data_IF_616397720556
#
_entry.id   IF_616397720556
#
_cell.length_a   1.000
_cell.length_b   1.000
_cell.length_c   1.000
_cell.angle_alpha   90.00
_cell.angle_beta   90.00
_cell.angle_gamma   90.00
#
_symmetry.space_group_name_H-M   'P 1'
#
loop_
_entity.id
_entity.type
_entity.pdbx_description
1 polymer ?
#
# COMPACT_ATOMS: atom_id res chain seq x y z
N UNK A 1 8.37 25.74 -1.16
CA UNK A 1 7.26 25.45 -0.16
C UNK A 1 7.35 24.26 0.66
N UNK A 2 7.88 23.09 0.18
CA UNK A 2 7.83 21.70 0.41
C UNK A 2 8.59 21.75 1.73
N UNK A 3 10.06 22.06 1.62
CA UNK A 3 10.74 22.29 2.96
C UNK A 3 9.85 22.93 4.38
N UNK A 4 9.88 24.00 3.64
CA UNK A 4 8.95 24.45 4.77
C UNK A 4 7.71 23.91 5.54
N UNK A 5 6.82 23.42 5.00
CA UNK A 5 6.05 22.20 5.27
C UNK A 5 6.73 20.92 6.05
N UNK A 6 8.15 20.22 5.95
CA UNK A 6 8.95 19.01 6.35
C UNK A 6 8.99 20.11 7.48
N UNK A 7 9.76 21.06 7.50
CA UNK A 7 10.13 21.89 8.95
C UNK A 7 8.89 21.68 9.83
N UNK A 8 7.89 22.61 9.53
CA UNK A 8 6.47 22.85 10.79
C UNK A 8 6.55 21.34 11.34
N UNK A 9 6.22 20.18 10.41
CA UNK A 9 5.86 19.16 10.53
C UNK A 9 6.51 18.31 11.77
N UNK A 10 8.16 18.66 11.27
CA UNK A 10 9.12 18.22 12.38
C UNK A 10 9.23 18.88 13.55
N UNK A 11 8.94 20.18 14.18
CA UNK A 11 8.71 20.79 14.82
C UNK A 11 7.64 20.68 15.82
N UNK A 12 6.79 20.41 14.87
CA UNK A 12 4.95 19.92 15.35
C UNK A 12 4.86 18.33 16.48
N UNK A 13 6.10 17.78 15.41
CA UNK A 13 6.33 16.23 16.04
C UNK A 13 7.37 16.25 17.09
N UNK A 14 7.95 17.35 17.96
CA UNK A 14 8.94 17.68 19.10
C UNK A 14 7.57 18.30 20.14
N UNK A 15 6.61 18.19 19.58
CA UNK A 15 5.27 19.16 20.96
C UNK A 15 5.37 17.25 21.64
N UNK A 16 4.44 18.15 23.12
CA UNK A 16 4.05 16.63 23.75
C UNK A 16 3.20 15.75 22.99
N UNK A 17 2.18 16.38 22.53
CA UNK A 17 1.11 15.81 21.62
C UNK A 17 2.07 14.87 20.56
N UNK A 18 2.81 15.82 19.50
CA UNK A 18 3.39 14.93 18.34
C UNK A 18 3.92 13.99 18.89
N UNK A 19 5.36 14.01 19.79
CA UNK A 19 5.42 12.89 20.75
C UNK A 19 4.89 11.97 21.53
N UNK A 20 3.97 12.06 21.82
CA UNK A 20 2.87 10.83 22.07
C UNK A 20 2.21 10.35 20.82
N UNK A 21 1.93 10.74 20.09
CA UNK A 21 1.75 10.37 18.50
C UNK A 21 2.63 9.28 18.55
N UNK A 22 3.84 10.00 17.84
CA UNK A 22 4.90 9.11 17.12
C UNK A 22 5.69 7.88 18.01
N UNK A 23 4.74 8.13 19.74
CA UNK A 23 5.20 6.59 20.24
C UNK A 23 4.06 5.82 20.25
N UNK A 24 3.15 6.13 19.98
CA UNK A 24 1.89 5.04 19.59
C UNK A 24 2.10 4.73 18.29
N UNK A 25 2.60 5.67 17.25
CA UNK A 25 2.61 4.56 16.19
C UNK A 25 3.79 4.18 15.67
N UNK A 26 4.92 4.14 16.68
CA UNK A 26 5.88 3.38 16.52
C UNK A 26 5.42 1.61 16.98
N UNK A 27 5.11 1.68 17.93
CA UNK A 27 4.13 0.76 18.35
C UNK A 27 3.30 -0.03 17.37
N UNK A 28 2.73 0.77 16.84
CA UNK A 28 1.73 0.13 16.38
C UNK A 28 2.21 -0.15 14.45
N UNK A 29 3.14 0.22 14.15
CA UNK A 29 4.06 0.08 13.00
C UNK A 29 5.00 -0.99 13.50
N UNK A 30 5.61 -1.11 14.43
CA UNK A 30 6.67 -2.49 15.28
C UNK A 30 5.74 -3.90 15.03
N UNK A 31 4.42 -3.66 15.34
CA UNK A 31 3.52 -4.45 15.49
C UNK A 31 3.27 -5.41 14.13
N UNK A 32 2.98 -4.57 13.17
CA UNK A 32 2.64 -4.44 11.49
C UNK A 32 3.69 -5.14 10.62
N UNK A 33 5.28 -4.61 11.16
CA UNK A 33 6.45 -4.97 11.10
C UNK A 33 7.04 -6.56 11.23
N UNK A 34 6.92 -6.80 12.49
CA UNK A 34 6.92 -7.59 12.75
C UNK A 34 6.46 -9.03 12.03
N UNK A 35 5.95 -9.39 11.23
CA UNK A 35 5.68 -10.51 10.54
C UNK A 35 6.21 -10.18 9.01
N UNK A 36 7.06 -9.25 8.46
CA UNK A 36 7.68 -8.87 7.35
C UNK A 36 8.92 -9.19 7.26
N UNK A 37 9.53 -10.55 6.13
CA UNK A 37 10.85 -10.59 6.10
C UNK A 37 10.76 -10.45 5.00
N UNK A 38 12.31 -9.92 4.35
CA UNK A 38 12.46 -9.67 2.95
C UNK A 38 14.16 -9.18 2.85
N UNK A 39 14.41 -8.56 1.71
CA UNK A 39 15.68 -8.05 1.48
C UNK A 39 15.72 -6.56 1.58
N UNK A 40 14.40 -5.98 1.01
CA UNK A 40 14.18 -4.88 0.85
C UNK A 40 13.18 -3.88 1.69
N UNK A 41 13.23 -2.91 2.26
CA UNK A 41 12.11 -2.01 3.15
C UNK A 41 12.83 -0.82 2.47
N UNK A 42 10.84 0.25 2.12
CA UNK A 42 11.40 1.50 1.68
C UNK A 42 10.68 2.27 2.61
N UNK A 43 11.19 3.42 2.97
CA UNK A 43 10.18 3.84 3.87
C UNK A 43 10.01 5.15 2.82
N UNK A 44 8.61 5.62 2.43
CA UNK A 44 8.07 7.04 1.61
C UNK A 44 7.60 8.31 2.71
N UNK A 45 8.63 9.47 2.30
CA UNK A 45 8.62 10.84 2.97
C UNK A 45 9.08 10.12 4.57
N UNK A 46 9.17 11.35 5.72
CA UNK A 46 9.86 11.34 6.35
C UNK A 46 8.22 11.88 7.95
N UNK A 47 8.53 11.00 8.93
CA UNK A 47 7.59 11.08 9.84
C UNK A 47 8.20 10.81 11.22
N UNK A 48 9.24 12.08 11.71
CA UNK A 48 9.91 11.61 12.55
C UNK A 48 11.33 11.79 12.14
N UNK A 49 12.30 11.43 12.97
CA UNK A 49 13.75 11.01 12.14
C UNK A 49 13.45 9.82 10.94
N UNK A 50 14.58 9.73 10.40
CA UNK A 50 15.06 8.67 9.97
C UNK A 50 14.62 7.29 10.48
N UNK A 51 15.08 7.12 10.97
CA UNK A 51 14.87 5.37 12.14
C UNK A 51 14.01 5.54 12.36
N UNK A 52 13.29 6.47 12.66
CA UNK A 52 11.94 6.57 13.80
C UNK A 52 11.07 5.01 13.72
N UNK A 53 11.03 4.53 12.41
CA UNK A 53 10.02 3.29 12.22
C UNK A 53 11.01 2.33 11.35
N UNK A 54 11.82 2.84 10.64
CA UNK A 54 13.11 2.07 10.12
C UNK A 54 14.14 0.69 10.65
N UNK A 55 14.00 0.90 12.07
CA UNK A 55 14.65 0.17 13.04
C UNK A 55 14.15 -0.91 13.50
N UNK A 56 12.40 -1.29 13.15
CA UNK A 56 11.40 -2.10 13.29
C UNK A 56 11.26 -3.10 12.33
N UNK A 57 12.18 -3.00 11.41
CA UNK A 57 12.27 -3.53 10.26
C UNK A 57 13.00 -4.48 10.64
N UNK A 58 12.76 -5.90 9.76
CA UNK A 58 13.18 -7.66 9.65
C UNK A 58 14.11 -7.54 8.54
N UNK A 59 13.93 -6.57 7.34
CA UNK A 59 14.35 -6.94 6.07
C UNK A 59 15.94 -6.37 5.82
N UNK A 60 16.83 -7.05 5.18
CA UNK A 60 18.41 -7.04 5.50
C UNK A 60 18.84 -5.08 4.73
N UNK A 61 18.05 -4.67 4.27
CA UNK A 61 18.45 -2.87 3.66
C UNK A 61 16.93 -2.23 3.94
N UNK A 62 17.56 -1.09 4.26
CA UNK A 62 16.06 -0.40 4.39
C UNK A 62 16.73 1.03 3.99
N UNK A 63 15.59 1.60 3.53
CA UNK A 63 16.20 3.05 2.29
C UNK A 63 14.92 3.87 2.74
N UNK A 64 14.98 5.35 2.97
CA UNK A 64 14.07 6.38 3.48
C UNK A 64 14.10 7.23 2.04
N UNK A 65 13.51 7.44 1.13
CA UNK A 65 13.25 8.48 0.11
C UNK A 65 12.15 9.36 0.75
N UNK A 66 12.94 10.83 0.43
CA UNK A 66 11.97 11.65 0.49
C UNK A 66 12.28 13.15 -0.29
N UNK A 67 10.69 14.04 -0.54
CA UNK A 67 11.10 15.07 -1.51
C UNK A 67 12.11 16.22 -1.26
N UNK A 68 12.51 16.37 0.40
CA UNK A 68 13.16 17.59 0.56
C UNK A 68 14.71 16.87 1.13
N UNK A 69 15.39 17.43 1.38
CA UNK A 69 16.56 16.46 2.56
C UNK A 69 16.91 16.92 3.87
N UNK A 70 15.64 17.76 4.21
CA UNK A 70 15.49 17.56 6.28
C UNK A 70 14.66 16.58 6.23
N UNK A 71 15.77 16.27 7.83
CA UNK A 71 15.69 14.73 8.28
C UNK A 71 16.48 13.75 8.14
N UNK A 72 17.49 13.71 6.98
CA UNK A 72 18.53 12.73 5.90
C UNK A 72 18.11 11.70 5.79
N UNK A 73 16.96 11.73 4.98
CA UNK A 73 17.02 10.45 3.88
C UNK A 73 18.05 9.65 3.26
N UNK A 74 17.83 8.47 3.17
CA UNK A 74 18.79 8.06 2.45
C UNK A 74 18.83 8.22 0.95
N UNK A 75 17.63 8.97 0.66
CA UNK A 75 17.86 9.41 -1.10
C UNK A 75 16.80 10.60 -1.01
N UNK A 76 16.86 11.51 -1.88
CA UNK A 76 15.90 12.96 -2.09
C UNK A 76 15.38 12.43 -3.77
N UNK A 77 13.96 12.43 -3.77
CA UNK A 77 13.59 11.71 -5.12
C UNK A 77 12.05 12.07 -4.84
N UNK A 78 11.38 12.18 -5.69
CA UNK A 78 10.11 12.61 -6.15
C UNK A 78 9.16 11.15 -6.17
N UNK A 79 8.36 11.58 -5.25
CA UNK A 79 7.42 10.27 -4.52
C UNK A 79 6.77 9.49 -5.31
N UNK A 80 6.05 10.29 -6.39
CA UNK A 80 5.12 9.86 -7.64
C UNK A 80 6.05 9.19 -9.12
N UNK A 81 7.25 8.80 -8.84
CA UNK A 81 8.38 8.92 -9.54
C UNK A 81 9.57 8.05 -8.94
N UNK A 82 9.45 7.18 -8.34
CA UNK A 82 10.98 6.83 -7.70
C UNK A 82 11.48 6.07 -8.66
N UNK A 83 13.31 6.46 -7.99
CA UNK A 83 14.24 5.68 -9.02
C UNK A 83 14.59 4.36 -8.30
N UNK A 84 13.50 3.74 -7.99
CA UNK A 84 13.29 2.13 -8.08
C UNK A 84 13.16 1.27 -9.20
N UNK A 85 13.97 -0.02 -8.92
CA UNK A 85 12.98 -0.93 -10.07
C UNK A 85 12.10 -1.49 -9.62
N UNK A 86 11.38 -2.00 -10.92
CA UNK A 86 9.88 -2.54 -10.29
C UNK A 86 9.82 -3.84 -9.86
N UNK A 87 8.72 -4.23 -8.92
CA UNK A 87 9.04 -5.51 -8.29
C UNK A 87 10.57 -5.83 -7.51
N UNK A 88 10.92 -4.54 -6.88
CA UNK A 88 12.52 -5.10 -6.01
C UNK A 88 12.15 -4.91 -4.75
N UNK A 89 11.12 -4.45 -3.97
CA UNK A 89 11.05 -4.17 -3.15
C UNK A 89 9.83 -5.31 -2.09
N UNK A 90 10.46 -5.21 -0.71
CA UNK A 90 9.51 -6.57 0.08
C UNK A 90 8.38 -5.92 0.99
N UNK A 91 8.71 -4.75 1.46
CA UNK A 91 7.99 -4.03 2.01
C UNK A 91 8.07 -2.06 1.79
N UNK A 92 7.35 -2.02 1.90
CA UNK A 92 6.92 -0.42 1.50
C UNK A 92 5.99 0.39 3.02
N UNK A 93 6.82 1.32 3.37
CA UNK A 93 5.72 1.95 4.65
C UNK A 93 6.22 3.58 4.08
N UNK A 94 3.90 4.06 4.44
CA UNK A 94 3.99 5.40 3.95
C UNK A 94 3.63 6.39 5.16
N UNK A 95 4.22 6.70 6.11
CA UNK A 95 3.80 7.73 7.27
C UNK A 95 3.50 8.98 7.16
N UNK A 96 2.01 9.00 7.28
CA UNK A 96 1.24 10.11 6.64
C UNK A 96 1.55 10.61 5.34
N UNK A 97 2.70 9.95 4.30
CA UNK A 97 2.92 10.71 3.30
C UNK A 97 1.73 10.89 2.28
N UNK A 98 1.06 10.46 2.13
CA UNK A 98 -0.67 10.37 1.38
C UNK A 98 -0.69 11.61 1.75
N UNK A 99 -1.39 11.90 3.21
CA UNK A 99 -2.22 13.04 3.60
C UNK A 99 -1.22 14.31 3.63
N UNK A 100 -0.03 14.82 2.85
CA UNK A 100 0.89 15.71 3.07
C UNK A 100 1.11 15.77 1.15
N UNK A 101 0.88 14.75 0.08
CA UNK A 101 0.73 15.04 -1.13
C UNK A 101 -0.31 15.13 -1.28
N UNK A 102 0.01 16.08 -2.43
CA UNK A 102 -1.14 16.66 -3.90
C UNK A 102 -1.12 15.35 -5.09
N UNK A 103 -0.72 14.48 -4.97
CA UNK A 103 -0.62 13.44 -6.29
C UNK A 103 -0.96 12.02 -5.10
N UNK A 104 -1.59 11.72 -4.45
CA UNK A 104 -1.76 10.37 -3.44
C UNK A 104 -1.89 9.06 -4.47
N UNK A 105 -2.47 9.21 -4.92
CA UNK A 105 -2.39 8.60 -6.63
C UNK A 105 -1.74 7.35 -7.13
N UNK A 106 -0.49 9.03 -7.32
CA UNK A 106 0.87 8.65 -8.18
C UNK A 106 1.27 8.11 -7.14
N UNK A 107 1.96 8.51 -5.95
CA UNK A 107 2.30 7.64 -4.98
C UNK A 107 2.24 5.97 -4.59
N UNK A 108 0.62 5.73 -4.96
CA UNK A 108 0.15 4.78 -4.74
C UNK A 108 0.20 3.97 -5.77
N UNK A 109 0.51 4.00 -6.93
CA UNK A 109 0.85 3.71 -8.34
C UNK A 109 2.02 3.14 -8.48
N UNK A 110 3.26 4.37 -7.97
CA UNK A 110 4.79 3.49 -7.91
C UNK A 110 5.06 2.76 -6.29
N UNK A 111 4.18 3.14 -5.61
CA UNK A 111 4.10 1.47 -4.73
C UNK A 111 3.74 0.01 -5.03
N UNK A 112 2.61 0.49 -5.52
CA UNK A 112 2.20 -0.74 -6.48
C UNK A 112 3.54 -1.10 -7.58
N UNK A 113 4.07 -0.48 -8.40
CA UNK A 113 5.47 -0.64 -9.56
C UNK A 113 6.18 -1.41 -8.73
N UNK A 114 6.59 -0.98 -7.72
CA UNK A 114 8.24 -1.27 -6.85
C UNK A 114 7.81 -2.39 -5.86
N UNK A 115 6.48 -2.92 -5.54
CA UNK A 115 6.72 -3.72 -4.77
C UNK A 115 6.14 -4.88 -5.56
N UNK A 116 7.15 -5.87 -4.93
CA UNK A 116 7.36 -7.85 -5.18
C UNK A 116 6.09 -8.27 -5.29
N UNK A 117 5.79 -9.09 -5.69
CA UNK A 117 3.99 -10.13 -5.73
C UNK A 117 4.92 -10.74 -3.90
N UNK A 118 3.59 -10.56 -3.56
CA UNK A 118 3.21 -10.73 -2.46
C UNK A 118 3.97 -9.70 -1.08
N UNK A 119 4.65 -8.69 -1.50
CA UNK A 119 5.20 -7.54 -1.23
C UNK A 119 3.88 -6.78 -0.33
N UNK A 120 4.12 -6.25 0.97
CA UNK A 120 3.37 -5.77 1.49
C UNK A 120 3.39 -3.82 1.77
N UNK A 121 2.56 -3.13 1.51
CA UNK A 121 2.61 -1.43 2.22
C UNK A 121 1.80 -1.29 3.11
N UNK A 122 2.56 -0.46 4.28
CA UNK A 122 1.70 -0.12 5.36
C UNK A 122 1.49 1.11 5.61
N UNK A 123 0.27 1.61 5.52
CA UNK A 123 0.17 2.89 5.07
C UNK A 123 -1.13 3.67 6.45
N UNK A 124 -0.20 4.86 7.38
CA UNK A 124 -0.47 5.48 8.85
C UNK A 124 -1.14 6.73 7.59
N UNK A 125 -2.88 7.22 8.23
CA UNK A 125 -3.08 8.21 7.67
C UNK A 125 -3.90 9.22 8.68
N UNK A 126 -4.01 10.42 8.54
CA UNK A 126 -5.20 11.07 9.74
C UNK A 126 -6.64 10.95 9.58
N UNK A 127 -7.35 10.33 10.08
CA UNK A 127 -8.68 10.00 10.04
C UNK A 127 -9.90 11.53 10.04
N UNK A 128 -10.34 11.76 8.80
CA UNK A 128 -11.04 12.99 8.39
C UNK A 128 -11.98 13.17 9.65
N UNK A 129 -12.96 11.91 9.59
CA UNK A 129 -13.99 11.72 10.85
C UNK A 129 -13.71 12.01 11.88
N UNK A 130 -12.30 11.57 12.10
CA UNK A 130 -11.89 11.40 14.05
C UNK A 130 -11.98 12.82 14.50
N UNK A 131 -11.65 12.82 15.61
CA UNK A 131 -11.39 13.89 17.20
C UNK A 131 -10.85 15.16 16.28
N UNK A 132 -9.98 14.77 15.45
CA UNK A 132 -8.78 15.31 14.92
C UNK A 132 -9.30 16.31 13.61
N UNK A 133 -10.16 15.84 12.69
CA UNK A 133 -11.39 16.09 11.74
C UNK A 133 -11.81 17.18 12.18
N UNK A 134 -12.92 16.65 13.11
CA UNK A 134 -13.91 17.92 14.09
C UNK A 134 -12.99 19.17 14.06
N UNK A 135 -11.95 19.07 14.70
CA UNK A 135 -10.65 19.65 15.53
C UNK A 135 -10.58 20.75 14.36
N UNK A 136 -10.50 20.72 13.34
CA UNK A 136 -9.71 21.49 12.06
C UNK A 136 -10.89 22.59 12.07
N UNK A 137 -12.17 22.69 12.29
CA UNK A 137 -13.17 23.24 12.28
C UNK A 137 -12.82 24.42 13.48
N UNK A 138 -12.19 24.23 14.43
CA UNK A 138 -11.80 25.52 15.35
C UNK A 138 -10.12 26.04 14.95
N UNK A 139 -10.06 27.01 14.77
CA UNK A 139 -8.45 27.89 14.57
C UNK A 139 -7.53 27.40 16.27
N UNK A 140 -6.25 27.11 15.84
CA UNK A 140 -5.84 27.22 16.89
C UNK A 140 -5.32 25.22 17.23
N UNK A 141 -6.42 24.70 16.47
CA UNK A 141 -6.34 23.56 17.08
C UNK A 141 -4.31 22.60 16.88
N UNK A 142 -4.41 21.81 17.86
CA UNK A 142 -3.09 21.52 17.49
C UNK A 142 -2.74 20.35 16.80
N UNK A 143 -3.15 20.28 15.37
CA UNK A 143 -3.43 18.88 14.42
C UNK A 143 -1.39 19.61 13.71
N UNK A 144 -1.37 17.92 12.95
CA UNK A 144 0.14 18.89 12.52
C UNK A 144 -0.42 20.16 10.86
N UNK A 145 0.57 20.69 11.08
CA UNK A 145 0.63 21.75 10.03
C UNK A 145 0.86 20.89 8.37
N UNK A 146 -0.01 21.59 7.66
CA UNK A 146 0.55 21.18 6.08
C UNK A 146 -0.49 19.47 5.72
N UNK A 147 -0.91 18.99 6.63
CA UNK A 147 -1.77 17.99 6.09
C UNK A 147 -3.05 18.57 5.36
N UNK A 148 -3.35 18.80 4.37
CA UNK A 148 -4.32 19.31 3.84
C UNK A 148 -5.25 18.35 2.97
N UNK A 149 -4.62 16.78 2.46
CA UNK A 149 -5.31 15.98 1.93
C UNK A 149 -5.55 15.14 3.16
N UNK A 150 -6.81 14.92 4.00
CA UNK A 150 -7.08 14.19 4.91
C UNK A 150 -7.53 13.00 4.26
N UNK A 151 -7.40 11.92 4.02
CA UNK A 151 -7.91 10.48 3.08
C UNK A 151 -8.44 9.39 4.09
N UNK A 152 -9.89 9.40 4.30
CA UNK A 152 -10.70 8.46 4.66
C UNK A 152 -10.10 6.64 4.47
N UNK A 153 -9.98 5.97 5.65
CA UNK A 153 -9.83 4.96 5.66
C UNK A 153 -10.31 3.99 4.51
N UNK A 154 -11.96 4.38 4.52
CA UNK A 154 -12.80 3.69 3.25
C UNK A 154 -12.13 3.68 2.14
N UNK A 155 -12.23 5.68 1.74
CA UNK A 155 -11.40 5.53 0.29
C UNK A 155 -10.03 5.21 -0.12
N UNK A 156 -9.07 5.45 0.58
CA UNK A 156 -7.58 4.33 0.76
C UNK A 156 -8.18 2.74 0.15
N UNK A 157 -8.96 2.24 1.25
CA UNK A 157 -9.13 0.97 0.65
C UNK A 157 -9.67 0.64 -0.69
N UNK A 158 -10.51 1.62 -1.01
CA UNK A 158 -11.46 1.38 -2.70
C UNK A 158 -10.12 1.41 -3.51
N UNK A 159 -9.23 2.57 -3.25
CA UNK A 159 -8.18 2.64 -4.10
C UNK A 159 -7.20 1.35 -3.92
N UNK A 160 -6.91 1.13 -2.96
CA UNK A 160 -6.15 -0.02 -2.85
C UNK A 160 -6.88 -1.44 -3.62
N UNK A 161 -8.02 -1.18 -3.46
CA UNK A 161 -8.34 -2.55 -4.31
C UNK A 161 -8.71 -2.32 -5.70
N UNK A 162 -8.49 -0.99 -6.04
CA UNK A 162 -8.10 -0.81 -7.75
C UNK A 162 -6.87 -0.78 -8.43
N UNK A 163 -5.61 -0.72 -7.41
CA UNK A 163 -4.66 -1.41 -7.39
C UNK A 163 -4.65 -2.87 -7.23
N UNK A 164 -5.30 -3.72 -6.81
CA UNK A 164 -5.40 -5.76 -6.28
C UNK A 164 -4.67 -6.03 -5.40
N UNK A 165 -4.73 -4.91 -4.48
CA UNK A 165 -4.27 -5.28 -3.20
C UNK A 165 -5.35 -5.60 -2.40
N UNK A 166 -4.52 -6.73 -1.79
CA UNK A 166 -5.28 -7.39 -0.56
C UNK A 166 -5.35 -6.72 0.38
N UNK A 167 -6.22 -6.30 1.45
CA UNK A 167 -6.43 -5.85 2.39
C UNK A 167 -5.95 -6.69 3.73
N UNK A 168 -5.32 -6.75 4.41
CA UNK A 168 -4.47 -7.96 5.45
C UNK A 168 -5.17 -7.34 6.85
N UNK A 169 -5.07 -5.81 7.42
CA UNK A 169 -5.54 -5.21 8.13
C UNK A 169 -5.39 -3.96 8.42
N UNK A 170 -6.53 -3.51 9.50
CA UNK A 170 -6.81 -2.26 9.79
C UNK A 170 -7.04 -2.08 11.09
N UNK A 171 -6.16 -1.16 11.66
CA UNK A 171 -6.06 -0.65 12.46
C UNK A 171 -6.39 1.08 13.34
N UNK A 172 -7.12 1.43 14.14
CA UNK A 172 -7.41 2.62 14.78
C UNK A 172 -7.11 2.91 16.18
N UNK A 173 -6.37 4.06 16.06
CA UNK A 173 -5.28 4.35 16.79
C UNK A 173 -5.67 5.86 16.97
N UNK A 174 -5.37 6.26 18.38
CA UNK A 174 -4.71 7.42 18.90
C UNK A 174 -6.51 8.36 18.96
N UNK A 175 -6.73 8.22 20.64
CA UNK A 175 -8.34 8.75 21.10
C UNK A 175 -8.24 9.92 21.52
N UNK A 176 -6.80 10.18 21.67
CA UNK A 176 -6.40 11.53 22.52
C UNK A 176 -6.76 12.76 21.74
N UNK A 177 -7.75 14.11 22.51
CA UNK A 177 -8.06 15.21 21.99
C UNK A 177 -7.10 15.91 22.12
N UNK A 178 -6.75 16.69 20.57
CA UNK A 178 -6.17 17.53 20.73
C UNK A 178 -5.70 18.76 21.60
N UNK A 179 -5.57 18.81 22.36
CA UNK A 179 -5.57 19.78 23.57
C UNK A 179 -3.76 20.35 23.81
N UNK A 180 -3.29 22.11 23.18
CA UNK A 180 -2.61 22.24 24.28
C UNK A 180 -2.16 21.99 25.19
N UNK A 181 -1.11 21.30 25.68
CA UNK A 181 -0.57 21.24 27.49
C UNK A 181 -0.44 19.87 27.87
N UNK A 182 0.59 20.28 28.84
CA UNK A 182 0.96 18.92 28.93
C UNK A 182 -0.11 18.06 30.35
N UNK A 183 -1.04 17.79 30.30
CA UNK A 183 -2.55 17.19 30.60
C UNK A 183 -2.48 15.92 29.75
N UNK A 184 -1.71 15.37 29.24
CA UNK A 184 -1.93 14.64 28.75
C UNK A 184 -0.99 12.76 29.44
N UNK A 185 -0.61 12.99 30.41
CA UNK A 185 -0.11 12.42 31.40
C UNK A 185 -1.14 11.25 32.29
N UNK A 186 -1.61 10.73 31.50
CA UNK A 186 -2.48 9.46 32.03
C UNK A 186 -3.79 9.19 31.73
N UNK A 187 -4.24 9.31 30.37
CA UNK A 187 -4.98 8.59 29.62
C UNK A 187 -5.00 7.22 28.71
N UNK A 188 -4.18 6.61 29.16
CA UNK A 188 -4.16 4.74 28.68
C UNK A 188 -5.24 3.97 28.75
N UNK A 189 -6.25 4.50 30.38
CA UNK A 189 -7.81 4.04 30.18
C UNK A 189 -8.59 4.30 29.19
N UNK A 190 -8.28 6.07 28.99
CA UNK A 190 -9.37 6.74 27.52
C UNK A 190 -8.75 5.42 26.27
N UNK A 191 -7.58 5.52 26.47
CA UNK A 191 -7.46 4.80 24.48
C UNK A 191 -8.01 3.49 24.72
N UNK A 192 -7.78 2.68 25.46
CA UNK A 192 -8.57 1.36 25.63
C UNK A 192 -10.27 1.25 25.80
N UNK A 193 -10.95 2.08 26.46
CA UNK A 193 -12.43 2.60 26.34
C UNK A 193 -12.69 3.47 24.97
N UNK A 194 -11.78 4.40 24.47
CA UNK A 194 -12.00 4.65 23.10
C UNK A 194 -12.27 3.51 21.66
N UNK A 195 -11.35 2.66 22.13
CA UNK A 195 -11.01 1.36 21.04
C UNK A 195 -12.69 0.92 20.72
N UNK A 196 -12.81 0.81 22.11
CA UNK A 196 -13.82 -0.12 22.41
C UNK A 196 -15.41 -0.23 22.18
N UNK A 197 -15.42 1.33 22.56
CA UNK A 197 -17.15 1.87 22.29
C UNK A 197 -17.39 3.10 21.44
N UNK A 198 -15.76 3.51 21.09
CA UNK A 198 -16.23 4.99 19.95
C UNK A 198 -15.12 4.44 18.38
N UNK A 199 -14.82 3.54 17.72
CA UNK A 199 -13.68 3.23 17.46
C UNK A 199 -13.57 4.40 15.91
N UNK A 200 -14.71 4.94 15.60
CA UNK A 200 -15.00 5.98 14.70
C UNK A 200 -14.18 7.66 15.20
N UNK A 201 -14.01 7.63 16.39
CA UNK A 201 -13.53 8.79 16.93
C UNK A 201 -12.17 8.98 17.13
N UNK A 202 -11.25 7.79 16.56
CA UNK A 202 -9.92 7.36 16.28
C UNK A 202 -9.49 9.26 15.64
N UNK A 203 -7.96 9.64 16.03
CA UNK A 203 -7.71 10.63 14.86
C UNK A 203 -6.38 10.09 13.87
N UNK A 204 -6.27 8.46 13.92
CA UNK A 204 -5.38 8.02 12.78
C UNK A 204 -5.76 6.68 12.77
N UNK A 205 -5.06 6.43 11.32
CA UNK A 205 -5.62 4.70 11.48
C UNK A 205 -4.25 4.36 10.82
N UNK A 206 -4.28 3.10 10.76
CA UNK A 206 -3.17 2.21 9.72
C UNK A 206 -3.48 1.10 8.89
N UNK A 207 -3.45 0.84 7.89
CA UNK A 207 -3.58 0.10 6.55
C UNK A 207 -2.72 -0.66 6.16
N UNK A 208 -2.74 -2.31 6.71
CA UNK A 208 -1.71 -3.04 6.22
C UNK A 208 -2.20 -3.82 4.50
N UNK A 209 -1.70 -3.31 3.39
CA UNK A 209 -1.94 -4.51 2.63
C UNK A 209 -0.95 -5.28 1.14
N UNK A 210 -1.13 -6.38 1.08
CA UNK A 210 -0.53 -7.27 0.26
C UNK A 210 -0.58 -7.21 -1.12
N UNK A 211 0.39 -6.70 -2.09
CA UNK A 211 0.06 -7.01 -3.75
C UNK A 211 -0.15 -8.87 -3.77
N UNK A 212 -1.28 -8.60 -4.74
CA UNK A 212 -1.68 -9.78 -5.54
C UNK A 212 -1.10 -10.14 -6.30
N UNK A 213 -0.65 -11.62 -6.04
CA UNK A 213 -0.17 -12.12 -7.74
C UNK A 213 -1.31 -12.21 -8.30
N UNK A 214 -1.41 -11.39 -9.33
CA UNK A 214 -1.92 -12.08 -10.87
C UNK A 214 -1.87 -13.39 -11.39
N UNK A 215 -2.47 -14.84 -11.18
CA UNK A 215 -2.27 -15.85 -11.42
C UNK A 215 -3.03 -15.51 -12.58
N UNK A 216 -2.92 -15.10 -13.16
CA UNK A 216 -2.95 -15.59 -14.90
C UNK A 216 -3.09 -17.02 -15.03
N UNK A 217 -4.47 -17.70 -14.60
CA UNK A 217 -4.88 -18.80 -14.78
C UNK A 217 -5.04 -18.96 -16.59
N UNK A 218 -4.06 -19.20 -17.38
CA UNK A 218 -4.65 -19.65 -18.80
C UNK A 218 -5.73 -20.49 -19.05
N UNK A 219 -6.47 -19.71 -18.74
CA UNK A 219 -7.85 -20.23 -19.58
C UNK A 219 -7.47 -20.81 -21.21
N UNK A 220 -6.79 -22.35 -21.02
CA UNK A 220 -7.51 -22.59 -22.29
C UNK A 220 -8.51 -22.42 -23.25
N UNK A 221 -8.35 -22.12 -24.09
CA UNK A 221 -9.51 -22.02 -25.07
C UNK A 221 -9.83 -23.42 -25.15
N UNK A 222 -11.14 -23.80 -24.91
CA UNK A 222 -11.87 -25.23 -25.21
C UNK A 222 -12.30 -24.58 -26.75
N UNK A 223 -11.56 -24.33 -27.08
CA UNK A 223 -11.63 -24.72 -29.07
C UNK A 223 -11.30 -26.06 -29.40
N UNK A 224 -12.42 -26.70 -28.53
CA UNK A 224 -12.96 -28.23 -29.63
C UNK A 224 -12.93 -28.02 -30.73
N UNK A 225 -11.89 -27.99 -31.67
CA UNK A 225 -12.41 -28.21 -32.80
C UNK A 225 -12.98 -29.06 -33.16
N UNK A 226 -14.45 -29.31 -33.12
CA UNK A 226 -15.09 -30.68 -33.78
C UNK A 226 -14.14 -31.15 -34.98
N UNK A 227 -13.52 -31.79 -35.03
CA UNK A 227 -13.27 -32.85 -36.34
C UNK A 227 -13.79 -32.95 -36.63
N UNK A 228 -14.69 -32.29 -38.01
CA UNK A 228 -15.30 -32.96 -39.23
C UNK A 228 -14.87 -33.93 -39.42
N UNK A 229 -15.31 -35.15 -39.74
CA UNK A 229 -14.56 -36.21 -40.01
C UNK A 229 -16.04 -35.93 -41.25
N UNK A 230 -14.93 -35.85 -42.39
CA UNK A 230 -15.58 -35.59 -43.88
C UNK A 230 -15.31 -37.48 -44.28
N UNK A 231 -16.45 -38.14 -43.85
CA UNK A 231 -16.67 -39.04 -44.58
C UNK A 231 -16.85 -38.89 -45.53
N UNK A 232 -15.80 -38.95 -46.78
CA UNK A 232 -16.11 -39.23 -48.19
C UNK A 232 -15.73 -40.69 -48.30
N UNK A 233 -16.77 -40.90 -48.94
CA UNK A 233 -17.04 -42.31 -49.83
C UNK A 233 -16.31 -42.66 -50.90
N UNK A 234 -14.97 -43.07 -50.48
CA UNK A 234 -14.09 -43.51 -51.73
C UNK A 234 -14.74 -44.54 -51.90
N UNK A 235 -15.44 -44.86 -52.84
CA UNK A 235 -16.02 -46.40 -53.71
C UNK A 235 -14.27 -46.51 -54.11
N UNK A 236 -14.33 -48.19 -54.01
CA UNK A 236 -13.08 -48.66 -54.62
C UNK A 236 -13.72 -49.16 -55.82
N UNK A 237 -13.45 -48.38 -57.38
CA UNK A 237 -13.49 -48.53 -58.22
C UNK A 237 -12.42 -49.99 -58.93
N UNK A 238 -12.98 -51.11 -58.85
CA UNK A 238 -12.13 -52.33 -59.14
C UNK A 238 -13.09 -53.07 -60.39
N UNK A 239 -12.69 -51.94 -61.36
CA UNK A 239 -12.22 -52.21 -62.59
C UNK A 239 -11.57 -53.46 -63.03
N UNK A 240 -11.81 -54.60 -63.55
CA UNK A 240 -10.85 -55.75 -63.38
C UNK A 240 -10.62 -56.23 -65.36
N UNK A 241 -10.19 -54.99 -66.27
CA UNK A 241 -10.40 -55.61 -67.79
C UNK A 241 -9.53 -57.08 -67.75
N UNK A 242 -10.51 -57.73 -67.95
CA UNK A 242 -10.34 -59.25 -68.21
C UNK A 242 -9.46 -59.16 -69.89
N UNK A 243 -7.62 -59.16 -69.70
CA UNK A 243 -7.32 -59.59 -71.13
C UNK A 243 -7.49 -60.61 -71.81
N UNK A 244 -8.16 -61.13 -72.33
CA UNK A 244 -8.43 -62.16 -73.51
C UNK A 244 -7.43 -62.27 -74.22
N UNK A 245 -6.52 -63.55 -74.06
CA UNK A 245 -5.77 -64.25 -74.73
C UNK A 245 -6.19 -65.02 -75.56
N UNK A 246 -6.28 -64.38 -77.02
CA UNK A 246 -6.96 -65.21 -78.20
C UNK A 246 -5.28 -66.36 -78.96
N UNK A 247 -5.71 -67.69 -78.83
CA UNK A 247 -4.74 -67.93 -79.09
C UNK A 247 -4.99 -68.96 -80.75
N UNK A 248 -4.21 -68.65 -81.83
CA UNK A 248 -4.23 -69.41 -82.51
C UNK A 248 -2.98 -69.19 -83.75
N UNK A 249 -2.54 -70.63 -83.93
CA UNK A 249 -1.39 -70.65 -85.25
C UNK A 249 -0.11 -70.44 -84.43
#
# INVERSE_FOLDING_TARGET
MQGVRSQMQQDWLKTPLGEALLQQESRVVEEALDGIFGEHCLQLGLWGDNRTFLRFTRTQRCLSIAETPEGEPSAVAELHRLPVESDSVDAVLLPHTLDYSDRPHAILREVDRVLRCNGQVIILGFKPGGLWGLRRLVPGAGMPPGADHLISDRRLRDWLQLLDMRIQSASRYFFRWPLPGNKARGLSKWERWGQAWWPELAACYMLTAQKRVGTLTPVRPLWRRKAQVVTGLAEPSTRVSRIRFDQNH
#
